data_IF_935116238650
#
_entry.id   IF_935116238650
#
_cell.length_a   1.000
_cell.length_b   1.000
_cell.length_c   1.000
_cell.angle_alpha   90.00
_cell.angle_beta   90.00
_cell.angle_gamma   90.00
#
_symmetry.space_group_name_H-M   'P 1'
#
loop_
_entity.id
_entity.type
_entity.pdbx_description
1 polymer ?
#
# COMPACT_ATOMS: atom_id res chain seq x y z
N UNK A 1 -5.44 26.55 24.66
CA UNK A 1 -5.20 26.40 23.32
C UNK A 1 -5.61 25.13 22.85
N UNK A 2 -6.88 24.89 22.30
CA UNK A 2 -7.19 23.12 21.66
C UNK A 2 -5.76 23.29 20.69
N UNK A 3 -4.80 21.80 20.94
CA UNK A 3 -4.25 21.92 19.63
C UNK A 3 -5.21 20.55 18.59
N UNK A 4 -5.34 21.49 17.10
CA UNK A 4 -6.02 20.38 16.23
C UNK A 4 -5.13 18.86 16.17
N UNK A 5 -6.13 17.92 16.58
CA UNK A 5 -5.77 16.68 16.67
C UNK A 5 -5.08 16.08 15.01
N UNK A 6 -4.19 15.78 15.04
CA UNK A 6 -3.68 15.29 13.57
C UNK A 6 -4.84 14.41 13.10
N UNK A 7 -5.12 14.23 11.61
CA UNK A 7 -6.14 13.63 11.24
C UNK A 7 -4.96 12.32 10.37
N UNK A 8 -5.13 11.39 10.31
CA UNK A 8 -4.97 10.32 10.07
C UNK A 8 -5.13 9.43 9.10
N UNK A 9 -5.18 9.46 7.89
CA UNK A 9 -6.26 8.72 6.74
C UNK A 9 -5.58 7.68 6.50
N UNK A 10 -5.55 5.95 6.02
CA UNK A 10 -5.20 5.13 5.49
C UNK A 10 -5.90 5.15 3.97
N UNK A 11 -5.08 5.07 3.31
CA UNK A 11 -5.77 4.84 1.61
C UNK A 11 -5.32 3.79 1.15
N UNK A 12 -5.85 2.89 0.74
CA UNK A 12 -5.91 1.16 -0.14
C UNK A 12 -5.58 1.57 -1.51
N UNK A 13 -4.93 1.20 -1.89
CA UNK A 13 -4.79 1.36 -3.64
C UNK A 13 -3.31 -0.06 -3.86
N UNK A 14 -4.23 -0.24 -4.64
CA UNK A 14 -3.38 -1.64 -5.90
C UNK A 14 -2.58 -1.15 -6.16
N UNK A 15 -2.88 -0.20 -7.02
CA UNK A 15 -2.08 0.52 -7.80
C UNK A 15 -1.72 1.98 -7.17
N UNK A 16 -0.52 2.25 -7.26
CA UNK A 16 -0.17 3.50 -6.80
C UNK A 16 0.50 4.80 -7.87
N UNK A 17 0.45 3.71 -9.02
CA UNK A 17 1.27 4.77 -9.82
C UNK A 17 3.25 4.60 -9.89
N UNK A 18 3.72 5.78 -10.49
CA UNK A 18 5.20 5.57 -9.78
C UNK A 18 5.86 4.74 -10.20
N UNK A 19 5.88 4.09 -11.16
CA UNK A 19 6.57 3.02 -12.52
C UNK A 19 8.19 3.40 -12.90
N UNK A 20 8.29 4.82 -12.71
CA UNK A 20 9.55 5.34 -12.98
C UNK A 20 10.33 5.02 -11.64
N UNK A 21 9.96 5.16 -10.43
CA UNK A 21 10.55 4.66 -9.05
C UNK A 21 10.58 3.22 -9.40
N UNK A 22 10.27 2.78 -9.71
CA UNK A 22 10.75 1.27 -9.65
C UNK A 22 10.13 0.31 -8.09
N UNK A 23 8.87 0.98 -7.47
CA UNK A 23 8.02 0.99 -6.22
C UNK A 23 6.68 1.32 -6.58
N UNK A 24 6.19 1.08 -7.96
CA UNK A 24 5.55 1.31 -8.09
C UNK A 24 4.43 0.67 -9.52
N UNK A 25 3.78 0.42 -9.68
CA UNK A 25 2.47 -0.10 -10.95
C UNK A 25 1.65 0.57 -11.12
N UNK A 26 0.81 0.76 -12.48
CA UNK A 26 0.08 1.32 -13.08
C UNK A 26 -0.45 0.61 -14.62
N UNK A 27 -1.45 -0.54 -14.59
CA UNK A 27 -2.03 -1.16 -15.47
C UNK A 27 -3.08 -0.74 -15.75
N UNK A 28 -3.76 -0.07 -14.83
CA UNK A 28 -5.29 0.64 -15.08
C UNK A 28 -5.13 2.12 -15.05
N UNK A 29 -6.21 3.00 -15.20
CA UNK A 29 -6.60 4.27 -15.53
C UNK A 29 -6.48 5.07 -13.57
N UNK A 30 -7.01 4.00 -12.91
CA UNK A 30 -6.80 4.16 -11.47
C UNK A 30 -5.28 4.52 -10.20
N UNK A 31 -4.21 3.91 -10.92
CA UNK A 31 -2.87 4.56 -10.38
C UNK A 31 -2.42 6.11 -10.71
N UNK A 32 -3.52 6.26 -11.71
CA UNK A 32 -2.85 8.04 -12.29
C UNK A 32 -3.20 8.82 -10.96
N UNK A 33 -5.09 8.28 -10.53
CA UNK A 33 -5.70 9.22 -9.51
C UNK A 33 -5.02 8.66 -8.39
N UNK A 34 -4.31 7.67 -7.65
CA UNK A 34 -3.67 7.63 -6.42
C UNK A 34 -2.35 8.23 -6.13
N UNK A 35 -1.74 8.02 -7.80
CA UNK A 35 0.04 9.07 -7.48
C UNK A 35 -0.47 10.61 -7.28
N UNK A 36 -1.41 11.19 -7.36
CA UNK A 36 -1.79 12.65 -7.46
C UNK A 36 -2.35 13.27 -6.38
N UNK A 37 -3.68 12.76 -6.19
CA UNK A 37 -4.67 12.47 -5.21
C UNK A 37 -4.13 13.34 -4.02
N UNK A 38 -3.16 11.90 -3.22
CA UNK A 38 -2.89 12.11 -1.94
C UNK A 38 -2.37 13.50 -1.21
N UNK A 39 -1.02 13.99 -1.99
CA UNK A 39 -0.48 14.70 -2.16
C UNK A 39 -1.38 16.31 -2.51
N UNK A 40 -2.54 16.26 -3.53
CA UNK A 40 -3.16 17.29 -3.62
C UNK A 40 -4.19 17.69 -2.63
N UNK A 41 -4.59 16.01 -1.50
CA UNK A 41 -5.35 16.36 -0.02
C UNK A 41 -4.35 16.77 0.55
N UNK A 42 -3.56 16.60 1.26
CA UNK A 42 -2.88 17.35 2.09
C UNK A 42 -2.62 19.01 1.75
N UNK A 43 -1.93 19.11 0.62
CA UNK A 43 -2.01 20.26 0.14
C UNK A 43 -3.61 21.43 0.68
N UNK A 44 -4.77 20.65 0.11
CA UNK A 44 -6.15 21.28 0.22
C UNK A 44 -6.64 21.72 1.55
N UNK A 45 -5.67 20.65 2.69
CA UNK A 45 -5.71 20.20 4.22
C UNK A 45 -5.13 21.66 4.40
N UNK A 46 -4.03 21.51 4.33
CA UNK A 46 -3.32 22.65 5.08
C UNK A 46 -3.93 24.11 4.58
N UNK A 47 -4.55 24.24 3.89
CA UNK A 47 -5.19 25.67 3.28
C UNK A 47 -6.03 25.70 4.37
N UNK A 48 -7.02 25.03 4.83
CA UNK A 48 -7.68 24.99 5.96
C UNK A 48 -7.56 24.88 6.94
N UNK A 49 -6.20 24.73 7.96
CA UNK A 49 -5.96 24.40 8.55
C UNK A 49 -5.72 22.80 9.74
N UNK A 50 -6.03 22.48 8.73
CA UNK A 50 -6.06 20.73 8.94
C UNK A 50 -4.72 20.09 8.66
N UNK A 51 -4.18 19.42 9.94
CA UNK A 51 -3.14 18.70 9.79
C UNK A 51 -3.58 17.29 9.38
N UNK A 52 -3.37 17.02 8.20
CA UNK A 52 -3.65 15.99 7.85
C UNK A 52 -2.78 14.94 6.97
N UNK A 53 -2.56 13.82 7.46
CA UNK A 53 -1.81 12.48 7.19
C UNK A 53 -2.12 11.57 6.91
N UNK A 54 -1.66 11.25 4.84
CA UNK A 54 -2.29 9.98 4.29
C UNK A 54 -0.75 8.68 4.44
N UNK A 55 -1.25 7.97 4.72
CA UNK A 55 -0.38 6.60 4.54
C UNK A 55 -0.91 5.58 3.16
N UNK A 56 -0.66 5.55 2.16
CA UNK A 56 -1.36 4.77 1.16
C UNK A 56 -0.60 3.25 0.91
N UNK A 57 -1.70 2.28 1.66
CA UNK A 57 -1.39 1.14 1.89
C UNK A 57 -1.50 0.38 0.20
N UNK A 58 -0.53 -0.27 0.26
CA UNK A 58 -0.41 -1.45 -1.37
C UNK A 58 0.35 -2.49 -1.29
N UNK A 59 -0.09 -3.65 -2.08
CA UNK A 59 0.46 -4.70 -1.81
C UNK A 59 2.34 -4.22 -2.81
N UNK A 60 3.54 -5.21 -1.88
CA UNK A 60 4.43 -5.30 -2.30
C UNK A 60 4.61 -6.19 -3.65
N UNK A 61 4.43 -5.87 -4.73
CA UNK A 61 5.00 -6.74 -5.66
C UNK A 61 6.51 -7.20 -5.76
N UNK A 62 6.42 -8.11 -6.35
CA UNK A 62 7.66 -9.33 -6.23
C UNK A 62 8.64 -8.34 -7.15
N UNK A 63 8.39 -7.48 -8.36
CA UNK A 63 9.41 -6.77 -9.32
C UNK A 63 9.65 -5.41 -8.41
N UNK A 64 8.99 -5.09 -7.10
CA UNK A 64 9.48 -4.02 -7.07
C UNK A 64 10.93 -3.66 -6.23
N UNK A 65 11.74 -2.97 -6.19
CA UNK A 65 13.14 -2.88 -5.71
C UNK A 65 13.11 -2.36 -4.16
N UNK A 66 12.74 -3.43 -3.32
CA UNK A 66 12.32 -4.39 -1.58
C UNK A 66 13.94 -3.19 -1.29
N UNK A 67 14.80 -3.52 -2.04
CA UNK A 67 16.17 -2.70 -0.99
C UNK A 67 15.74 -1.31 -1.10
N UNK A 68 15.00 -0.72 -1.69
CA UNK A 68 14.93 0.90 -0.95
C UNK A 68 13.52 1.41 -0.03
N UNK A 69 12.89 -0.11 0.14
CA UNK A 69 12.49 0.00 1.50
C UNK A 69 12.83 -0.13 3.18
N UNK A 70 12.33 0.75 4.17
CA UNK A 70 12.54 0.43 4.97
C UNK A 70 11.23 -0.70 5.83
N UNK A 71 12.14 -1.77 6.65
CA UNK A 71 11.25 -2.83 7.53
C UNK A 71 10.15 -2.25 8.67
N UNK A 72 8.71 -1.91 8.75
CA UNK A 72 8.29 -1.57 9.77
C UNK A 72 8.41 -3.48 10.42
N UNK A 73 8.86 -3.00 11.86
CA UNK A 73 9.00 -4.10 12.86
C UNK A 73 7.84 -4.52 13.12
N UNK A 74 7.40 -5.21 12.24
CA UNK A 74 5.42 -5.30 12.46
C UNK A 74 5.21 -6.70 11.71
N UNK A 75 4.39 -7.69 12.62
CA UNK A 75 4.23 -8.97 12.30
C UNK A 75 2.34 -8.92 12.01
N UNK A 76 1.97 -8.83 10.61
CA UNK A 76 0.63 -9.27 10.47
C UNK A 76 0.15 -10.32 9.96
N UNK A 77 -0.17 -10.91 10.90
CA UNK A 77 -1.14 -12.21 11.04
C UNK A 77 -2.95 -12.33 9.85
N UNK A 78 -2.16 -13.01 8.96
CA UNK A 78 -3.91 -13.36 7.90
C UNK A 78 -3.84 -15.25 8.04
N UNK A 79 -5.38 -15.37 8.08
CA UNK A 79 -5.55 -16.70 7.77
C UNK A 79 -6.15 -16.90 6.50
N UNK A 80 -5.61 -18.12 5.91
CA UNK A 80 -6.64 -18.30 4.51
C UNK A 80 -6.53 -20.01 4.44
N UNK A 81 -8.20 -20.10 4.34
CA UNK A 81 -8.49 -22.17 4.69
C UNK A 81 -8.16 -22.25 6.37
N UNK A 82 -8.04 -21.81 7.44
CA UNK A 82 -7.35 -21.74 8.75
C UNK A 82 -6.17 -22.30 8.67
N UNK A 83 -5.39 -21.98 7.43
CA UNK A 83 -3.79 -21.77 7.70
C UNK A 83 -3.13 -20.28 8.07
N UNK A 84 -2.27 -20.13 8.95
CA UNK A 84 -2.20 -18.94 9.41
C UNK A 84 -0.73 -18.76 8.53
N UNK A 85 -0.66 -17.50 7.94
CA UNK A 85 0.79 -17.58 7.36
C UNK A 85 1.49 -15.61 7.73
N UNK A 86 2.16 -15.21 8.13
CA UNK A 86 2.26 -13.46 8.40
C UNK A 86 3.00 -12.48 6.68
N UNK A 87 2.11 -11.70 6.83
CA UNK A 87 2.79 -10.33 6.07
C UNK A 87 3.80 -9.36 6.76
N UNK A 88 4.45 -9.19 5.83
CA UNK A 88 5.66 -7.96 6.27
C UNK A 88 5.11 -6.61 5.97
N UNK A 89 5.50 -5.88 6.50
CA UNK A 89 5.18 -4.20 6.08
C UNK A 89 6.44 -3.40 5.85
N UNK A 90 6.77 -3.03 4.56
CA UNK A 90 7.73 -1.31 5.05
C UNK A 90 7.16 -0.43 4.57
N UNK A 91 8.22 0.57 4.77
CA UNK A 91 7.45 2.13 4.21
C UNK A 91 8.44 2.40 3.29
N UNK A 92 8.17 3.23 2.58
CA UNK A 92 8.76 4.89 1.85
C UNK A 92 7.98 5.81 1.73
N UNK A 93 9.12 7.29 2.16
CA UNK A 93 8.44 8.32 1.71
C UNK A 93 8.92 8.78 0.30
N UNK A 94 8.09 8.89 -0.51
CA UNK A 94 8.93 9.39 -1.72
C UNK A 94 9.21 11.13 -1.43
N UNK A 95 10.37 11.61 -2.67
CA UNK A 95 10.64 12.94 -2.74
C UNK A 95 9.50 13.94 -2.90
N UNK A 96 8.33 13.86 -2.98
CA UNK A 96 7.02 14.58 -2.77
C UNK A 96 6.50 14.49 -1.38
N UNK A 97 6.59 13.71 -0.12
CA UNK A 97 6.28 13.80 1.17
C UNK A 97 5.33 12.51 0.84
N UNK A 98 4.66 11.81 -0.34
CA UNK A 98 3.78 10.93 0.01
C UNK A 98 4.31 9.69 1.17
N UNK A 99 4.04 9.45 1.72
CA UNK A 99 4.00 7.99 2.79
C UNK A 99 3.46 6.70 2.03
N UNK A 100 3.90 6.25 2.19
CA UNK A 100 3.66 4.68 1.34
C UNK A 100 3.68 2.95 1.95
N UNK A 101 2.92 2.51 2.90
CA UNK A 101 3.38 1.75 3.21
C UNK A 101 3.12 0.38 2.40
N UNK A 102 4.49 -1.24 2.00
CA UNK A 102 4.09 -1.85 0.69
C UNK A 102 3.98 -3.28 1.87
N UNK A 103 2.75 -3.69 1.98
CA UNK A 103 2.76 -5.69 2.41
C UNK A 103 3.10 -6.51 1.02
N UNK A 104 3.65 -7.27 2.13
CA UNK A 104 4.36 -8.39 1.52
C UNK A 104 4.63 -9.65 2.22
N UNK A 105 4.07 -10.76 1.20
CA UNK A 105 3.71 -12.23 1.61
C UNK A 105 4.60 -12.81 0.25
N UNK A 106 5.65 -13.46 0.54
CA UNK A 106 6.39 -14.37 -0.51
C UNK A 106 5.56 -15.31 -1.51
N UNK A 107 4.99 -16.19 -0.56
CA UNK A 107 3.69 -16.63 -1.21
C UNK A 107 2.49 -16.42 -2.15
N UNK A 108 2.19 -15.32 -1.96
CA UNK A 108 1.29 -14.82 -2.44
C UNK A 108 1.48 -13.91 -3.42
N UNK A 109 3.17 -13.13 -2.86
CA UNK A 109 2.87 -12.05 -4.26
C UNK A 109 4.51 -12.21 -5.18
N UNK A 110 4.65 -13.76 -5.05
CA UNK A 110 6.62 -13.56 -5.93
C UNK A 110 6.05 -14.23 -7.20
N UNK A 111 5.22 -14.42 -7.90
CA UNK A 111 4.71 -14.79 -9.05
C UNK A 111 4.53 -13.38 -10.24
N UNK A 112 4.22 -12.22 -9.14
CA UNK A 112 4.06 -11.11 -9.54
C UNK A 112 5.24 -10.12 -10.36
N UNK A 113 4.05 -9.76 -11.90
CA UNK A 113 5.25 -9.25 -12.85
C UNK A 113 5.04 -7.49 -12.85
N UNK A 114 5.66 -6.64 -13.49
CA UNK A 114 5.34 -5.07 -14.13
C UNK A 114 3.98 -5.08 -14.75
N UNK A 115 3.90 -6.65 -15.57
CA UNK A 115 2.76 -6.51 -16.41
C UNK A 115 1.39 -7.62 -15.73
N UNK A 116 1.51 -8.24 -14.89
CA UNK A 116 0.89 -9.49 -14.13
C UNK A 116 1.00 -9.49 -12.78
N UNK A 117 -0.03 -8.64 -12.06
CA UNK A 117 -0.20 -7.92 -10.77
C UNK A 117 -2.00 -8.80 -10.95
N UNK A 118 -2.86 -9.00 -11.66
CA UNK A 118 -3.68 -9.40 -11.83
C UNK A 118 -4.13 -11.37 -11.95
N UNK A 119 -4.40 -11.62 -10.77
CA UNK A 119 -4.71 -12.87 -11.47
C UNK A 119 -5.69 -12.91 -12.35
N UNK A 120 -5.19 -14.21 -13.47
CA UNK A 120 -6.70 -14.95 -14.26
C UNK A 120 -7.57 -15.66 -13.46
N UNK A 121 -7.00 -16.41 -12.51
CA UNK A 121 -7.42 -17.64 -11.75
C UNK A 121 -8.40 -17.12 -10.93
N UNK A 122 -9.51 -17.07 -10.65
CA UNK A 122 -10.49 -16.42 -10.29
C UNK A 122 -9.71 -17.14 -8.15
N UNK A 123 -9.72 -18.60 -7.87
CA UNK A 123 -9.28 -18.69 -6.93
C UNK A 123 -8.08 -18.17 -6.27
N UNK A 124 -7.02 -18.17 -7.25
CA UNK A 124 -5.81 -17.58 -6.45
C UNK A 124 -6.40 -15.64 -6.42
N UNK A 125 -6.75 -15.38 -7.40
CA UNK A 125 -7.37 -13.57 -7.20
C UNK A 125 -8.01 -13.60 -5.39
N UNK A 126 -8.78 -14.64 -5.37
CA UNK A 126 -9.67 -14.54 -4.02
C UNK A 126 -8.79 -14.90 -3.02
N UNK A 127 -7.65 -15.46 -2.61
CA UNK A 127 -6.66 -15.74 -2.35
C UNK A 127 -5.95 -14.63 -2.18
N UNK A 128 -5.54 -14.26 -2.89
CA UNK A 128 -4.37 -13.20 -2.85
C UNK A 128 -5.38 -11.56 -2.42
N UNK A 129 -6.29 -10.99 -3.22
CA UNK A 129 -7.12 -10.06 -2.47
C UNK A 129 -7.60 -10.20 -1.23
N UNK A 130 -7.92 -11.09 -0.55
CA UNK A 130 -8.51 -11.42 0.67
C UNK A 130 -6.97 -11.35 1.87
N UNK A 131 -5.57 -11.88 1.15
CA UNK A 131 -4.88 -12.23 2.11
C UNK A 131 -4.25 -10.52 2.34
N UNK A 132 -3.97 -10.29 1.33
CA UNK A 132 -3.35 -8.43 1.60
C UNK A 132 -4.22 -7.53 2.53
N UNK A 133 -6.05 -7.63 1.92
CA UNK A 133 -6.92 -7.01 2.80
C UNK A 133 -6.91 -7.63 4.04
N UNK A 134 -6.64 -8.16 4.89
CA UNK A 134 -6.69 -8.69 6.16
C UNK A 134 -5.00 -8.31 6.56
N UNK A 135 -4.28 -8.43 5.91
CA UNK A 135 -2.82 -7.63 6.42
C UNK A 135 -2.97 -6.27 6.59
N UNK A 136 -3.41 -5.28 5.81
CA UNK A 136 -4.25 -4.09 5.25
C UNK A 136 -4.68 -3.69 6.61
N UNK A 137 -5.99 -4.44 6.80
CA UNK A 137 -6.70 -4.10 7.52
C UNK A 137 -6.22 -4.45 9.07
N UNK A 138 -5.24 -5.63 9.39
CA UNK A 138 -4.63 -5.74 10.78
C UNK A 138 -3.48 -4.61 10.96
N UNK A 139 -2.65 -3.91 9.82
CA UNK A 139 -2.07 -2.73 10.04
C UNK A 139 -2.76 -1.28 10.70
N UNK A 140 -4.01 -0.89 10.05
CA UNK A 140 -4.91 -0.06 10.75
C UNK A 140 -4.98 0.05 11.99
N UNK A 141 -5.07 -1.10 12.55
CA UNK A 141 -5.89 -1.11 13.99
C UNK A 141 -5.04 -0.56 15.36
#
# INVERSE_FOLDING_TARGET
>A
MFKPEKMRVAMVAWEIGRIKSGLGTKVGGLGAVVEELPAELVKAAAKQDIELEIEILTPCFAHYDKSRLTPLDIELPVSLNNSPFLFQAFEHIFPDGQKVIYFWDQGQLDWTTATAIYPSDPFMAARLYSSVAQAMAGYIK
#
